data_IF_058343892042
#
_entry.id   IF_058343892042
#
_cell.length_a   1.000
_cell.length_b   1.000
_cell.length_c   1.000
_cell.angle_alpha   90.00
_cell.angle_beta   90.00
_cell.angle_gamma   90.00
#
_symmetry.space_group_name_H-M   'P 1'
#
loop_
_entity.id
_entity.type
_entity.pdbx_description
1 polymer ?
#
# COMPACT_ATOMS: atom_id res chain seq x y z
N UNK A 1 -76.68 -29.31 -60.92
CA UNK A 1 -75.46 -29.55 -61.15
C UNK A 1 -74.37 -28.73 -61.22
N UNK A 2 -73.77 -28.81 -60.68
CA UNK A 2 -72.77 -27.42 -60.52
C UNK A 2 -71.39 -28.11 -61.15
N UNK A 3 -70.79 -27.67 -62.40
CA UNK A 3 -69.89 -27.45 -63.13
C UNK A 3 -68.52 -26.95 -61.85
N UNK A 4 -66.89 -27.68 -61.66
CA UNK A 4 -65.75 -27.31 -61.24
C UNK A 4 -65.25 -27.83 -62.09
N UNK A 5 -64.74 -27.22 -62.67
CA UNK A 5 -63.66 -27.41 -63.84
C UNK A 5 -63.19 -28.52 -64.90
N UNK A 6 -64.80 -28.14 -65.34
CA UNK A 6 -64.97 -29.35 -67.08
C UNK A 6 -65.54 -30.50 -67.58
N UNK A 7 -65.35 -30.68 -65.71
CA UNK A 7 -66.06 -32.76 -65.95
C UNK A 7 -67.49 -32.59 -65.60
N UNK A 8 -68.09 -33.71 -66.36
CA UNK A 8 -69.33 -33.86 -65.78
C UNK A 8 -69.73 -35.26 -64.95
N UNK A 9 -69.19 -34.60 -63.70
CA UNK A 9 -69.52 -35.14 -62.73
C UNK A 9 -71.16 -35.82 -62.30
N UNK A 10 -71.30 -37.40 -62.57
CA UNK A 10 -72.40 -37.92 -62.06
C UNK A 10 -72.42 -38.00 -60.38
N UNK A 11 -73.21 -38.91 -60.00
CA UNK A 11 -73.53 -38.56 -58.90
C UNK A 11 -72.39 -39.73 -57.76
N UNK A 12 -72.08 -41.02 -58.41
CA UNK A 12 -71.39 -41.35 -58.21
C UNK A 12 -69.48 -41.10 -57.92
N UNK A 13 -69.38 -40.42 -59.16
CA UNK A 13 -68.15 -39.70 -59.81
C UNK A 13 -68.35 -38.66 -58.46
N UNK A 14 -68.77 -38.41 -57.94
CA UNK A 14 -69.08 -36.81 -56.89
C UNK A 14 -68.89 -37.10 -56.16
N UNK A 15 -69.36 -38.47 -55.28
CA UNK A 15 -68.77 -39.55 -54.11
C UNK A 15 -67.21 -39.38 -54.04
N UNK A 16 -67.60 -40.38 -55.56
CA UNK A 16 -65.44 -40.37 -55.35
C UNK A 16 -64.47 -39.16 -55.19
N UNK A 17 -65.04 -38.27 -55.84
CA UNK A 17 -64.40 -37.13 -55.92
C UNK A 17 -64.01 -36.62 -54.12
N UNK A 18 -65.46 -36.25 -54.11
CA UNK A 18 -65.79 -36.17 -52.41
C UNK A 18 -64.84 -36.90 -51.56
N UNK A 19 -64.89 -38.24 -51.60
CA UNK A 19 -64.16 -39.02 -50.74
C UNK A 19 -62.51 -39.27 -50.95
N UNK A 20 -61.71 -38.98 -51.99
CA UNK A 20 -60.53 -38.60 -52.20
C UNK A 20 -60.21 -37.28 -51.63
N UNK A 21 -60.77 -36.38 -52.17
CA UNK A 21 -59.82 -34.75 -51.15
C UNK A 21 -60.43 -34.78 -49.60
N UNK A 22 -61.61 -35.59 -49.16
CA UNK A 22 -61.75 -36.13 -47.39
C UNK A 22 -60.37 -36.81 -47.09
N UNK A 23 -59.95 -37.95 -47.49
CA UNK A 23 -58.82 -38.17 -47.62
C UNK A 23 -57.38 -37.48 -47.55
N UNK A 24 -57.13 -37.33 -48.79
CA UNK A 24 -56.45 -35.91 -48.95
C UNK A 24 -55.64 -34.90 -47.62
N UNK A 25 -57.40 -34.37 -47.39
CA UNK A 25 -57.49 -33.63 -46.11
C UNK A 25 -57.27 -34.04 -44.39
N UNK A 26 -57.66 -35.44 -44.61
CA UNK A 26 -56.90 -36.44 -43.49
C UNK A 26 -55.63 -36.10 -43.29
N UNK A 27 -55.23 -37.16 -44.29
CA UNK A 27 -53.68 -37.21 -44.53
C UNK A 27 -52.92 -35.97 -44.17
N UNK A 28 -53.25 -34.89 -44.67
CA UNK A 28 -52.69 -33.15 -44.18
C UNK A 28 -52.87 -32.95 -42.74
N UNK A 29 -54.21 -33.40 -42.50
CA UNK A 29 -54.62 -32.92 -40.86
C UNK A 29 -53.34 -33.69 -40.06
N UNK A 30 -53.38 -34.85 -40.56
CA UNK A 30 -52.31 -35.68 -39.93
C UNK A 30 -50.78 -35.09 -39.66
N UNK A 31 -50.56 -35.03 -41.32
CA UNK A 31 -49.19 -34.50 -40.86
C UNK A 31 -48.88 -33.35 -40.25
N UNK A 32 -49.78 -32.42 -40.18
CA UNK A 32 -49.77 -31.26 -39.54
C UNK A 32 -49.67 -31.32 -37.97
N UNK A 33 -50.43 -32.43 -37.59
CA UNK A 33 -50.53 -32.68 -36.02
C UNK A 33 -49.14 -33.53 -35.98
N UNK A 34 -48.87 -34.14 -36.60
CA UNK A 34 -47.37 -34.52 -36.07
C UNK A 34 -46.11 -33.41 -36.33
N UNK A 35 -46.31 -32.23 -37.18
CA UNK A 35 -45.66 -31.51 -37.27
C UNK A 35 -45.31 -30.74 -36.09
N UNK A 36 -46.82 -30.35 -35.73
CA UNK A 36 -46.98 -29.54 -34.35
C UNK A 36 -46.75 -30.27 -33.54
N UNK A 37 -46.73 -31.41 -33.07
CA UNK A 37 -46.00 -32.57 -32.05
C UNK A 37 -44.82 -32.15 -31.97
N UNK A 38 -44.11 -32.65 -32.80
CA UNK A 38 -42.28 -32.64 -32.89
C UNK A 38 -41.59 -31.45 -32.83
N UNK A 39 -42.66 -30.26 -33.43
CA UNK A 39 -41.80 -28.65 -33.16
C UNK A 39 -42.43 -28.28 -31.33
N UNK A 40 -43.45 -28.98 -30.65
CA UNK A 40 -43.73 -29.08 -29.46
C UNK A 40 -42.67 -29.51 -28.65
N UNK A 41 -42.23 -30.37 -29.24
CA UNK A 41 -40.98 -31.68 -28.37
C UNK A 41 -39.77 -30.91 -28.73
N UNK A 42 -39.31 -30.59 -29.92
CA UNK A 42 -38.29 -29.77 -29.92
C UNK A 42 -37.98 -28.59 -29.15
N UNK A 43 -39.44 -28.03 -29.20
CA UNK A 43 -39.14 -26.42 -28.46
C UNK A 43 -39.15 -26.79 -26.86
N UNK A 44 -39.53 -27.58 -26.11
CA UNK A 44 -39.28 -28.57 -25.03
C UNK A 44 -38.01 -28.44 -24.48
N UNK A 45 -37.36 -29.78 -25.25
CA UNK A 45 -35.72 -29.69 -25.16
C UNK A 45 -35.28 -28.80 -25.57
N UNK A 46 -35.33 -27.90 -26.59
CA UNK A 46 -34.28 -26.66 -26.69
C UNK A 46 -34.44 -25.27 -25.32
N UNK A 47 -35.74 -25.74 -24.86
CA UNK A 47 -36.09 -24.41 -23.38
C UNK A 47 -35.09 -24.93 -22.59
N UNK A 48 -35.53 -26.69 -22.78
CA UNK A 48 -34.62 -27.15 -21.23
C UNK A 48 -33.49 -27.36 -21.43
N UNK A 49 -32.64 -27.26 -23.02
CA UNK A 49 -31.51 -26.92 -22.57
C UNK A 49 -30.67 -25.40 -22.73
N UNK A 50 -31.47 -24.92 -22.99
CA UNK A 50 -31.13 -23.32 -22.80
C UNK A 50 -30.87 -23.02 -21.52
N UNK A 51 -32.04 -23.11 -20.76
CA UNK A 51 -32.44 -23.00 -19.21
C UNK A 51 -31.11 -23.56 -18.67
N UNK A 52 -30.56 -25.06 -18.96
CA UNK A 52 -29.51 -25.48 -18.20
C UNK A 52 -27.94 -25.08 -18.59
N UNK A 53 -27.85 -24.34 -19.75
CA UNK A 53 -27.00 -23.66 -20.64
C UNK A 53 -27.04 -22.60 -19.56
N UNK A 54 -27.94 -21.81 -19.40
CA UNK A 54 -27.82 -20.21 -19.03
C UNK A 54 -27.32 -20.55 -17.49
N UNK A 55 -27.60 -21.18 -16.74
CA UNK A 55 -27.27 -21.94 -15.28
C UNK A 55 -26.27 -22.23 -15.12
N UNK A 56 -25.59 -23.05 -15.95
CA UNK A 56 -24.50 -23.57 -15.87
C UNK A 56 -23.27 -22.15 -16.32
N UNK A 57 -23.61 -21.38 -17.22
CA UNK A 57 -23.22 -20.18 -17.33
C UNK A 57 -22.73 -19.27 -16.09
N UNK A 58 -24.01 -19.15 -15.52
CA UNK A 58 -24.28 -18.17 -14.67
C UNK A 58 -23.48 -18.87 -13.25
N UNK A 59 -23.28 -19.95 -13.25
CA UNK A 59 -22.37 -20.68 -12.10
C UNK A 59 -20.80 -20.84 -12.10
N UNK A 60 -20.47 -21.08 -13.75
CA UNK A 60 -18.82 -21.04 -14.23
C UNK A 60 -18.69 -19.98 -14.36
N UNK A 61 -19.68 -18.26 -14.30
CA UNK A 61 -19.18 -17.26 -14.28
C UNK A 61 -18.61 -16.61 -12.88
N UNK A 62 -19.57 -17.02 -12.16
CA UNK A 62 -19.41 -16.99 -10.69
C UNK A 62 -18.55 -17.65 -10.29
N UNK A 63 -18.26 -18.52 -10.73
CA UNK A 63 -16.83 -19.37 -9.84
C UNK A 63 -15.51 -19.03 -10.42
N UNK A 64 -15.44 -18.39 -11.58
CA UNK A 64 -14.49 -17.85 -12.48
C UNK A 64 -14.43 -16.70 -11.60
N UNK A 65 -15.32 -15.51 -11.91
CA UNK A 65 -14.72 -14.00 -11.50
C UNK A 65 -14.81 -14.59 -9.94
N UNK A 66 -15.31 -15.14 -8.93
CA UNK A 66 -14.61 -15.13 -7.61
C UNK A 66 -13.30 -15.97 -7.35
N UNK A 67 -13.01 -16.84 -7.89
CA UNK A 67 -11.33 -17.31 -8.25
C UNK A 67 -10.37 -16.43 -8.72
N UNK A 68 -10.80 -15.06 -9.40
CA UNK A 68 -10.14 -14.37 -10.06
C UNK A 68 -9.93 -13.27 -9.22
N UNK A 69 -11.10 -12.84 -8.98
CA UNK A 69 -10.95 -11.69 -7.28
C UNK A 69 -10.26 -12.34 -6.43
N UNK A 70 -10.13 -13.52 -5.66
CA UNK A 70 -9.76 -13.94 -4.14
C UNK A 70 -8.13 -13.85 -4.89
N UNK A 71 -7.57 -14.75 -6.16
CA UNK A 71 -6.10 -14.11 -6.75
C UNK A 71 -5.45 -13.02 -7.21
N UNK A 72 -6.69 -12.25 -7.33
CA UNK A 72 -6.19 -10.55 -7.37
C UNK A 72 -6.09 -10.38 -6.33
N UNK A 73 -7.01 -10.44 -5.08
CA UNK A 73 -6.45 -9.64 -3.82
C UNK A 73 -5.56 -10.83 -3.27
N UNK A 74 -5.29 -11.97 -3.05
CA UNK A 74 -4.03 -12.24 -2.68
C UNK A 74 -2.74 -11.92 -2.86
N UNK A 75 -2.34 -11.87 -4.61
CA UNK A 75 -1.23 -11.11 -4.95
C UNK A 75 -1.28 -9.90 -4.55
N UNK A 76 -1.92 -8.95 -4.85
CA UNK A 76 -2.07 -7.44 -4.57
C UNK A 76 -1.25 -7.30 -3.28
N UNK A 77 -2.11 -8.06 -2.38
CA UNK A 77 -1.56 -7.85 -1.02
C UNK A 77 -0.27 -8.53 -0.70
N UNK A 78 0.15 -9.74 -1.20
CA UNK A 78 1.60 -10.28 -1.44
C UNK A 78 2.50 -8.98 -2.11
N UNK A 79 2.26 -8.51 -2.90
CA UNK A 79 3.03 -7.88 -3.56
C UNK A 79 3.16 -6.30 -2.61
N UNK A 80 2.29 -5.86 -1.84
CA UNK A 80 2.61 -4.80 -0.92
C UNK A 80 3.14 -5.13 0.21
N UNK A 81 2.94 -6.37 0.80
CA UNK A 81 3.74 -6.66 2.00
C UNK A 81 4.94 -6.87 1.34
N UNK A 82 5.49 -7.39 0.27
CA UNK A 82 6.68 -7.27 -0.38
C UNK A 82 7.75 -6.11 -0.17
N UNK A 83 6.85 -5.04 -0.95
CA UNK A 83 7.33 -4.02 -0.46
C UNK A 83 7.32 -2.65 0.41
N UNK A 84 6.29 -3.25 1.09
CA UNK A 84 6.51 -2.61 2.82
C UNK A 84 7.82 -3.16 3.19
N UNK A 85 7.85 -4.57 3.17
CA UNK A 85 9.19 -5.39 3.75
C UNK A 85 10.72 -4.95 2.80
N UNK A 86 10.78 -4.46 1.45
CA UNK A 86 11.53 -4.30 1.26
C UNK A 86 12.13 -2.84 1.69
N UNK A 87 11.38 -1.83 1.54
CA UNK A 87 11.43 -0.47 2.47
C UNK A 87 11.66 -0.28 3.85
N UNK A 88 10.88 -1.46 4.71
CA UNK A 88 11.51 -1.61 6.06
C UNK A 88 13.24 -1.98 6.13
N UNK A 89 13.60 -3.28 5.18
CA UNK A 89 15.25 -3.35 5.25
C UNK A 89 16.06 -2.77 4.28
N UNK A 90 15.54 -1.94 3.55
CA UNK A 90 16.38 -0.18 3.62
C UNK A 90 16.52 0.60 4.33
N UNK A 91 15.66 0.65 5.73
CA UNK A 91 15.53 1.71 6.59
C UNK A 91 16.53 0.54 7.49
N UNK A 92 16.62 -0.36 7.92
CA UNK A 92 17.23 -0.98 8.56
C UNK A 92 18.80 -0.93 8.45
N UNK A 93 19.11 -1.46 6.64
CA UNK A 93 20.35 -0.91 6.35
C UNK A 93 20.81 0.45 6.39
N UNK A 94 20.33 1.50 6.34
CA UNK A 94 20.35 2.91 6.61
C UNK A 94 20.57 3.13 8.10
N UNK A 95 19.79 2.62 8.97
CA UNK A 95 20.47 2.80 10.20
C UNK A 95 21.91 2.06 10.59
N UNK A 96 21.90 0.55 10.55
CA UNK A 96 23.01 0.38 10.40
C UNK A 96 24.31 0.80 9.71
N UNK A 97 24.68 1.36 8.87
CA UNK A 97 25.50 2.17 8.04
C UNK A 97 25.21 3.53 8.90
N UNK A 98 24.69 4.11 9.20
CA UNK A 98 24.94 4.85 10.27
C UNK A 98 25.30 4.86 11.68
N UNK A 99 24.78 3.82 12.42
CA UNK A 99 25.57 3.19 13.27
C UNK A 99 26.90 3.09 13.57
N UNK A 100 27.09 2.14 12.31
CA UNK A 100 28.34 1.96 12.02
C UNK A 100 29.68 3.50 11.78
N UNK A 101 28.92 4.33 11.16
CA UNK A 101 30.14 5.59 10.51
C UNK A 101 29.80 6.36 12.16
N UNK A 102 28.80 6.16 12.79
CA UNK A 102 28.80 7.00 14.21
C UNK A 102 30.21 6.04 15.25
N UNK A 103 29.88 4.87 15.48
CA UNK A 103 30.93 4.13 16.25
C UNK A 103 32.49 4.45 15.53
N UNK A 104 32.87 4.49 14.25
CA UNK A 104 33.76 4.83 13.88
C UNK A 104 34.15 6.43 14.39
N UNK A 105 33.49 7.04 14.27
CA UNK A 105 33.98 8.63 14.35
C UNK A 105 33.79 8.94 16.09
N UNK A 106 32.96 8.39 16.89
CA UNK A 106 32.93 8.14 18.59
C UNK A 106 34.16 7.67 19.03
N UNK A 107 34.60 6.65 18.31
CA UNK A 107 35.95 5.99 18.62
C UNK A 107 37.19 6.73 18.22
N UNK A 108 36.79 7.16 16.91
CA UNK A 108 38.48 8.20 16.75
C UNK A 108 37.83 9.51 16.83
N UNK A 109 37.59 10.48 17.93
CA UNK A 109 37.77 12.09 17.33
C UNK A 109 38.29 12.52 16.94
N UNK A 110 39.44 12.60 17.62
CA UNK A 110 41.29 13.43 17.06
C UNK A 110 41.46 13.15 15.48
N UNK A 111 41.01 12.11 14.67
CA UNK A 111 40.80 12.20 13.35
C UNK A 111 39.78 13.13 12.56
N UNK A 112 39.39 13.94 13.31
CA UNK A 112 38.30 14.58 12.96
C UNK A 112 38.50 16.21 13.23
N UNK A 113 37.81 17.65 12.23
CA UNK A 113 37.83 18.45 12.67
C UNK A 113 36.69 19.08 13.53
N UNK A 114 36.81 20.28 14.18
CA UNK A 114 35.59 20.30 14.61
C UNK A 114 34.17 20.86 13.33
N UNK A 115 33.05 19.69 13.87
CA UNK A 115 32.20 19.95 13.19
C UNK A 115 31.68 21.02 13.30
N UNK A 116 31.30 22.67 12.00
CA UNK A 116 30.76 23.29 12.23
C UNK A 116 29.19 23.01 11.46
N UNK A 117 28.07 23.05 13.03
CA UNK A 117 26.79 23.11 12.51
C UNK A 117 26.00 24.49 12.83
N UNK A 118 25.29 24.69 11.82
CA UNK A 118 24.15 25.96 12.51
C UNK A 118 22.84 25.02 13.36
N UNK A 119 22.26 26.18 13.61
CA UNK A 119 20.62 26.11 14.17
C UNK A 119 19.88 26.00 13.10
N UNK A 120 18.37 25.58 12.54
CA UNK A 120 17.39 25.35 11.51
C UNK A 120 17.45 26.88 11.47
N UNK A 121 17.49 26.91 9.96
CA UNK A 121 16.83 28.37 9.53
C UNK A 121 15.40 28.24 8.27
N UNK A 122 14.36 29.13 8.41
CA UNK A 122 13.56 28.74 7.92
C UNK A 122 13.57 29.30 6.42
N UNK A 123 14.82 29.99 5.96
CA UNK A 123 15.22 30.29 4.66
C UNK A 123 15.73 29.27 3.75
N UNK A 124 16.04 28.01 4.70
CA UNK A 124 16.74 26.68 3.87
C UNK A 124 15.12 25.69 4.08
N UNK A 125 13.86 25.73 4.12
CA UNK A 125 13.09 25.12 4.28
C UNK A 125 12.75 24.48 2.45
N UNK A 126 12.33 23.18 2.56
CA UNK A 126 12.60 22.59 1.19
C UNK A 126 13.14 22.24 0.15
N UNK A 127 14.95 22.15 1.14
CA UNK A 127 16.09 22.04 1.07
C UNK A 127 16.83 21.01 1.86
N UNK A 128 17.87 19.98 1.33
CA UNK A 128 18.39 19.30 2.43
C UNK A 128 19.47 19.76 3.42
N UNK A 129 19.46 19.50 4.32
CA UNK A 129 20.07 20.58 5.20
C UNK A 129 20.27 19.53 6.17
N UNK A 130 21.54 20.33 7.29
CA UNK A 130 21.82 19.51 8.12
C UNK A 130 22.07 20.57 9.45
N UNK A 131 21.36 20.15 10.59
CA UNK A 131 21.39 21.35 11.29
C UNK A 131 21.42 20.92 13.07
N UNK A 132 21.63 21.73 13.59
CA UNK A 132 21.81 20.87 15.49
C UNK A 132 20.03 21.73 16.08
N UNK A 133 19.47 20.97 16.47
CA UNK A 133 17.61 21.30 16.98
C UNK A 133 18.31 21.87 18.28
N UNK A 134 18.99 22.89 18.89
CA UNK A 134 19.03 23.55 19.52
C UNK A 134 19.09 25.29 19.28
N UNK A 135 18.51 26.80 19.70
CA UNK A 135 18.87 27.61 20.06
C UNK A 135 20.69 28.11 20.56
N UNK A 136 21.09 26.94 21.19
CA UNK A 136 22.47 26.92 22.08
C UNK A 136 23.74 27.52 20.71
N UNK A 137 24.76 28.80 21.36
CA UNK A 137 25.67 29.18 20.21
C UNK A 137 26.64 27.83 20.70
N UNK A 138 27.21 27.51 19.46
CA UNK A 138 28.33 26.37 19.16
C UNK A 138 29.40 26.72 20.51
N UNK A 139 29.95 27.63 20.90
CA UNK A 139 30.72 27.32 22.17
C UNK A 139 30.19 26.89 23.42
N UNK A 140 28.86 26.99 23.98
CA UNK A 140 27.80 25.87 24.76
C UNK A 140 28.33 24.53 24.16
N UNK A 141 27.56 24.26 22.92
CA UNK A 141 28.30 22.81 22.24
C UNK A 141 28.78 22.14 22.74
N UNK A 142 29.68 22.73 22.05
CA UNK A 142 31.56 22.39 22.10
C UNK A 142 32.16 22.01 23.80
N UNK A 143 30.93 22.23 24.92
CA UNK A 143 31.61 21.62 25.81
C UNK A 143 31.08 20.12 25.89
N UNK A 144 29.91 19.77 25.27
CA UNK A 144 29.92 18.14 24.98
C UNK A 144 31.01 17.26 24.58
N UNK A 145 31.71 15.98 24.92
CA UNK A 145 32.28 15.20 24.52
C UNK A 145 31.28 14.49 23.22
N UNK A 146 30.01 15.03 22.83
CA UNK A 146 29.50 13.96 21.66
C UNK A 146 29.41 14.89 20.39
N UNK A 147 29.10 16.28 20.98
CA UNK A 147 28.63 17.68 19.64
C UNK A 147 29.25 17.34 18.31
N UNK A 148 31.13 17.17 18.62
CA UNK A 148 31.91 17.13 17.18
C UNK A 148 31.76 15.89 16.41
N UNK A 149 31.84 14.72 17.39
CA UNK A 149 31.35 13.73 17.06
C UNK A 149 30.34 13.57 15.99
N UNK A 150 29.52 13.51 16.83
CA UNK A 150 27.46 13.72 16.05
C UNK A 150 27.47 14.60 15.02
N UNK A 151 28.25 16.22 15.01
CA UNK A 151 28.09 16.78 13.89
C UNK A 151 29.15 16.25 12.53
N UNK A 152 29.87 15.59 12.97
CA UNK A 152 30.81 14.91 11.67
C UNK A 152 30.11 14.00 10.78
N UNK A 153 28.91 13.74 11.32
CA UNK A 153 28.02 13.07 10.46
C UNK A 153 27.15 13.65 9.74
N UNK A 154 27.46 14.88 8.92
CA UNK A 154 26.64 15.93 8.52
C UNK A 154 26.58 15.10 6.98
N UNK A 155 28.17 15.31 6.43
CA UNK A 155 28.20 14.21 5.04
C UNK A 155 27.52 12.81 4.89
N UNK A 156 27.85 12.18 5.73
CA UNK A 156 26.93 10.74 6.01
C UNK A 156 25.14 10.62 5.71
N UNK A 157 24.67 11.75 6.51
CA UNK A 157 23.21 11.93 6.64
C UNK A 157 22.81 12.64 5.87
N UNK A 158 23.11 13.47 5.14
CA UNK A 158 23.17 14.63 4.11
C UNK A 158 23.18 13.76 2.99
N UNK A 159 23.79 13.27 2.92
CA UNK A 159 23.97 12.40 1.86
C UNK A 159 22.80 10.71 1.63
N UNK A 160 22.88 10.60 2.21
CA UNK A 160 21.89 9.42 2.68
C UNK A 160 20.42 9.74 2.74
N UNK A 161 19.94 11.32 3.31
CA UNK A 161 19.01 11.62 3.51
C UNK A 161 18.59 12.15 1.74
N UNK A 162 19.72 13.22 0.96
CA UNK A 162 19.28 13.49 -0.21
C UNK A 162 19.38 12.82 -1.41
N UNK A 163 19.64 11.18 -1.30
CA UNK A 163 19.70 9.96 -2.19
C UNK A 163 18.48 9.02 -1.69
N UNK A 164 17.59 9.43 -0.85
CA UNK A 164 16.48 8.78 -0.68
C UNK A 164 15.34 9.12 -0.63
N UNK A 165 14.34 8.78 -1.35
CA UNK A 165 13.04 9.40 -1.55
C UNK A 165 12.06 8.85 -0.95
N UNK A 166 12.46 7.55 -0.40
CA UNK A 166 11.82 6.80 1.09
C UNK A 166 12.03 7.82 2.48
N UNK A 167 12.82 8.40 2.66
CA UNK A 167 13.30 8.76 4.06
C UNK A 167 13.19 9.94 3.97
N UNK A 168 12.36 10.26 5.12
CA UNK A 168 12.16 11.86 5.76
C UNK A 168 12.35 12.89 6.46
N UNK A 169 13.89 11.87 7.46
CA UNK A 169 14.72 12.37 8.22
C UNK A 169 15.70 11.12 8.29
N UNK A 170 17.13 11.93 8.35
CA UNK A 170 18.19 11.66 9.52
C UNK A 170 18.96 11.98 10.70
N UNK A 171 18.42 11.00 11.76
CA UNK A 171 19.22 12.03 12.98
C UNK A 171 19.97 11.17 13.13
N UNK A 172 20.75 11.94 15.10
CA UNK A 172 21.84 11.75 15.88
C UNK A 172 21.16 11.93 16.92
N UNK A 173 20.72 11.17 17.98
CA UNK A 173 20.41 12.31 19.21
C UNK A 173 22.33 11.55 20.21
N UNK A 174 22.47 12.72 20.58
CA UNK A 174 23.88 12.11 21.65
C UNK A 174 23.42 12.02 23.25
N UNK A 175 23.92 11.01 23.67
CA UNK A 175 23.31 11.05 25.60
C UNK A 175 23.43 12.09 26.35
N UNK A 176 24.00 13.08 25.83
CA UNK A 176 23.31 14.73 27.03
C UNK A 176 22.21 15.14 26.18
N UNK A 177 21.15 14.59 25.35
CA UNK A 177 20.48 14.96 24.41
C UNK A 177 20.70 16.13 23.38
N UNK A 178 21.89 16.72 22.74
CA UNK A 178 22.13 17.06 21.86
C UNK A 178 21.15 16.59 20.46
N UNK A 179 20.59 16.73 19.62
CA UNK A 179 20.11 16.27 18.73
C UNK A 179 20.49 16.92 17.44
N UNK A 180 21.18 16.19 16.42
CA UNK A 180 21.50 16.71 15.11
C UNK A 180 20.49 15.78 13.91
N UNK A 181 20.37 16.88 13.11
CA UNK A 181 19.33 16.10 12.05
C UNK A 181 19.85 16.68 10.61
N UNK A 182 18.97 15.56 9.92
CA UNK A 182 19.54 15.88 8.22
C UNK A 182 18.20 16.01 7.84
N UNK A 183 16.84 17.18 7.32
CA UNK A 183 16.40 16.90 6.46
C UNK A 183 16.23 18.55 5.70
N UNK A 184 14.75 18.22 5.16
CA UNK A 184 14.28 19.28 4.15
C UNK A 184 12.94 20.07 5.04
N UNK A 185 12.82 20.17 5.93
CA UNK A 185 11.84 20.75 6.63
C UNK A 185 12.13 21.34 8.31
N UNK A 186 13.51 22.19 7.82
CA UNK A 186 13.79 22.78 8.59
C UNK A 186 12.43 24.29 9.14
N UNK A 187 11.57 24.89 8.63
CA UNK A 187 10.71 25.69 8.94
C UNK A 187 9.77 24.95 10.23
N UNK A 188 9.53 23.53 10.10
CA UNK A 188 8.68 22.64 11.09
C UNK A 188 9.76 22.93 12.37
N UNK A 189 10.74 22.93 12.55
CA UNK A 189 11.31 22.70 13.51
C UNK A 189 11.05 24.28 14.82
N UNK A 190 10.36 25.54 14.40
CA UNK A 190 9.86 26.83 15.36
C UNK A 190 8.69 26.65 15.52
N UNK A 191 8.46 27.07 16.67
CA UNK A 191 6.98 27.11 17.00
C UNK A 191 6.50 28.61 16.46
N UNK A 192 5.32 28.80 16.65
CA UNK A 192 4.28 29.85 16.68
C UNK A 192 4.71 31.12 16.68
N UNK A 193 5.96 31.26 17.69
CA UNK A 193 6.77 32.84 17.66
C UNK A 193 7.91 32.86 16.97
N UNK A 194 8.52 31.66 16.53
CA UNK A 194 9.94 31.54 15.39
C UNK A 194 11.14 30.98 16.55
N UNK A 195 10.55 30.47 17.71
CA UNK A 195 11.45 29.78 18.75
C UNK A 195 11.51 28.66 18.58
N UNK A 196 13.01 27.99 18.36
CA UNK A 196 13.07 25.81 18.06
C UNK A 196 12.36 25.64 19.18
N UNK A 197 12.25 24.92 18.79
CA UNK A 197 10.68 24.28 20.11
C UNK A 197 11.50 23.73 20.94
N UNK A 198 11.16 23.08 21.92
CA UNK A 198 11.94 22.27 22.83
C UNK A 198 11.71 20.85 22.46
N UNK A 199 12.44 19.95 22.69
CA UNK A 199 12.29 18.98 22.11
C UNK A 199 13.65 17.42 23.08
N UNK A 200 12.84 17.28 23.81
CA UNK A 200 13.63 15.89 24.99
C UNK A 200 13.89 15.21 23.90
N UNK A 201 15.53 14.71 23.52
CA UNK A 201 15.80 13.33 22.76
C UNK A 201 15.85 12.14 23.66
N UNK A 202 16.39 12.12 24.92
CA UNK A 202 16.95 11.14 25.39
C UNK A 202 15.06 10.77 26.12
N UNK A 203 14.47 11.16 25.79
CA UNK A 203 12.84 10.27 26.58
C UNK A 203 11.89 10.39 25.47
N UNK A 204 12.77 10.33 24.34
CA UNK A 204 11.39 9.70 22.64
C UNK A 204 11.57 8.50 22.70
N UNK A 205 10.66 7.58 22.18
CA UNK A 205 10.36 6.28 22.25
C UNK A 205 11.72 5.47 21.33
N UNK A 206 12.23 6.29 20.28
CA UNK A 206 12.92 5.57 19.26
C UNK A 206 14.03 5.56 20.28
N UNK A 207 14.74 6.31 21.26
CA UNK A 207 15.56 6.45 22.34
C UNK A 207 15.83 5.77 22.81
N UNK A 208 14.76 5.38 24.04
CA UNK A 208 14.80 4.26 24.72
C UNK A 208 14.35 2.95 24.05
N UNK A 209 13.50 2.78 23.10
CA UNK A 209 13.68 1.56 23.00
C UNK A 209 15.00 1.11 22.36
N UNK A 210 15.58 1.64 21.47
CA UNK A 210 17.30 1.40 20.81
C UNK A 210 17.76 0.87 22.02
N UNK A 211 18.14 1.73 23.17
CA UNK A 211 19.00 1.64 24.16
C UNK A 211 18.27 0.51 24.94
N UNK A 212 16.77 0.21 25.40
CA UNK A 212 16.52 -0.65 26.14
C UNK A 212 17.11 -2.53 25.12
N UNK A 213 16.46 -2.59 24.07
CA UNK A 213 16.99 -3.68 22.85
C UNK A 213 18.31 -3.82 22.98
N UNK A 214 19.17 -2.68 22.95
CA UNK A 214 20.55 -2.90 22.96
C UNK A 214 20.60 -3.14 21.51
N UNK A 215 19.79 -2.55 20.34
CA UNK A 215 20.39 -2.52 19.00
C UNK A 215 19.26 -2.06 18.44
N UNK A 216 19.16 -2.33 16.94
CA UNK A 216 18.26 -2.29 16.06
C UNK A 216 16.78 -2.26 16.88
N UNK A 217 16.25 -0.86 17.02
CA UNK A 217 14.76 -0.71 17.35
C UNK A 217 13.66 -0.05 16.64
N UNK A 218 12.70 -0.55 15.90
CA UNK A 218 11.32 0.07 15.06
C UNK A 218 10.69 0.49 16.06
N UNK A 219 9.79 1.83 16.54
CA UNK A 219 8.83 2.44 17.33
C UNK A 219 7.84 1.21 16.48
N UNK A 220 6.42 1.50 17.38
CA UNK A 220 5.13 1.62 17.07
C UNK A 220 5.20 3.11 15.99
N UNK A 221 3.76 2.72 15.89
CA UNK A 221 3.52 4.23 15.22
C UNK A 221 3.02 4.85 16.45
N UNK A 222 3.34 6.41 15.67
CA UNK A 222 3.68 7.41 16.41
C UNK A 222 3.25 8.46 15.63
N UNK A 223 3.11 9.82 16.01
CA UNK A 223 3.15 11.04 16.00
C UNK A 223 4.68 11.84 15.50
N UNK A 224 5.02 12.82 14.20
CA UNK A 224 5.95 13.35 14.40
C UNK A 224 5.97 14.23 15.15
N UNK A 225 7.64 14.87 16.12
CA UNK A 225 7.06 15.96 16.96
C UNK A 225 7.54 17.39 15.89
N UNK A 226 7.87 17.15 14.86
CA UNK A 226 7.63 18.54 14.09
C UNK A 226 6.74 18.59 13.19
N UNK A 227 6.55 17.76 12.67
CA UNK A 227 5.37 18.08 11.42
C UNK A 227 4.04 17.46 11.80
N UNK A 228 3.55 16.72 12.60
CA UNK A 228 2.79 16.41 13.25
C UNK A 228 2.25 14.89 12.18
N UNK A 229 3.25 14.47 10.99
CA UNK A 229 2.56 13.44 10.58
C UNK A 229 2.47 12.13 11.37
N UNK A 230 2.30 11.19 10.29
CA UNK A 230 2.02 9.74 11.17
C UNK A 230 3.29 8.86 10.30
N UNK A 231 3.98 8.04 11.30
CA UNK A 231 5.32 7.49 10.92
C UNK A 231 6.16 6.36 12.35
N UNK A 232 6.77 5.75 11.98
CA UNK A 232 7.45 5.07 12.15
C UNK A 232 9.16 5.16 12.35
N UNK A 233 9.98 4.90 13.36
CA UNK A 233 11.09 5.47 13.56
C UNK A 233 12.04 3.80 13.60
N UNK A 234 12.93 4.24 13.15
CA UNK A 234 14.00 3.23 12.86
C UNK A 234 15.22 3.68 13.74
N UNK A 235 15.59 3.16 14.54
CA UNK A 235 17.21 3.74 15.24
C UNK A 235 17.93 2.64 16.31
N UNK A 236 18.98 3.28 16.04
CA UNK A 236 19.79 1.94 16.87
C UNK A 236 21.09 2.72 18.08
N UNK A 237 21.24 2.27 19.08
CA UNK A 237 22.03 2.90 20.07
C UNK A 237 23.94 2.56 19.18
N UNK A 238 24.65 3.70 19.92
CA UNK A 238 25.84 3.88 19.49
C UNK A 238 26.46 3.76 20.70
N UNK A 239 27.51 2.53 20.89
CA UNK A 239 28.40 2.35 22.19
C UNK A 239 29.99 2.99 21.67
N UNK A 240 30.85 3.47 23.25
CA UNK A 240 31.93 3.64 22.71
C UNK A 240 32.27 2.84 23.75
N UNK A 241 33.23 1.81 23.93
CA UNK A 241 34.04 1.20 25.07
C UNK A 241 32.74 0.59 25.76
N UNK A 242 31.37 0.48 25.96
CA UNK A 242 30.45 -0.15 26.20
C UNK A 242 29.22 0.83 26.80
N UNK A 243 30.33 2.32 26.68
CA UNK A 243 29.38 3.20 27.26
C UNK A 243 28.58 3.79 25.82
N UNK A 244 27.29 3.93 26.26
CA UNK A 244 26.29 5.11 25.23
C UNK A 244 26.51 6.70 25.04
N UNK A 245 26.97 6.91 23.85
CA UNK A 245 27.51 7.86 23.16
C UNK A 245 26.19 8.60 22.60
N UNK A 246 25.43 7.60 22.02
CA UNK A 246 24.24 8.03 21.09
C UNK A 246 23.47 7.19 20.34
N UNK A 247 22.17 7.39 19.72
CA UNK A 247 21.22 6.40 19.55
C UNK A 247 21.28 7.49 17.98
N UNK A 248 21.64 6.77 16.86
CA UNK A 248 21.08 7.54 15.24
C UNK A 248 19.74 7.03 14.95
N UNK A 249 19.17 7.75 14.28
CA UNK A 249 17.74 6.84 13.43
C UNK A 249 17.11 7.44 12.03
N UNK A 250 16.55 7.10 11.49
CA UNK A 250 15.56 7.48 10.46
C UNK A 250 14.16 7.70 10.48
N UNK A 251 13.30 8.64 10.36
CA UNK A 251 12.02 8.33 10.22
C UNK A 251 11.70 8.26 8.67
N UNK A 252 10.17 7.35 8.72
CA UNK A 252 9.55 7.13 7.03
C UNK A 252 8.04 7.44 7.96
N UNK A 253 7.34 8.41 7.34
CA UNK A 253 6.16 8.66 7.35
C UNK A 253 5.25 7.58 6.42
N UNK A 254 3.99 7.48 6.98
CA UNK A 254 3.42 6.23 6.39
C UNK A 254 2.21 7.15 5.20
N UNK A 255 2.30 8.49 5.10
CA UNK A 255 1.49 9.10 4.41
C UNK A 255 1.15 8.08 2.78
N UNK A 256 1.95 7.95 2.14
CA UNK A 256 2.44 7.01 1.15
C UNK A 256 1.46 6.13 1.27
N UNK A 257 1.94 5.35 2.50
CA UNK A 257 0.78 4.00 2.40
C UNK A 257 -0.90 4.46 2.72
N UNK A 258 -0.69 5.59 3.30
CA UNK A 258 -2.86 5.97 3.76
C UNK A 258 -3.13 6.50 2.14
N UNK A 259 -2.29 6.90 1.25
CA UNK A 259 -2.70 7.55 0.24
C UNK A 259 -2.84 6.48 -1.22
N UNK A 260 -2.62 5.42 -0.84
CA UNK A 260 -2.48 3.76 -1.59
C UNK A 260 -3.43 3.09 -1.02
N UNK A 261 -4.10 3.14 0.34
CA UNK A 261 -5.51 2.36 1.03
C UNK A 261 -6.55 3.16 0.25
N UNK A 262 -6.47 4.75 0.26
CA UNK A 262 -7.69 5.27 -0.14
C UNK A 262 -8.18 5.14 -1.69
N UNK A 263 -6.78 4.90 -1.93
CA UNK A 263 -7.25 4.77 -3.84
C UNK A 263 -7.58 3.20 -4.16
N UNK A 264 -7.21 1.92 -3.28
CA UNK A 264 -8.03 0.72 -3.03
C UNK A 264 -9.91 0.85 -3.63
N UNK A 265 -9.88 1.66 -2.03
CA UNK A 265 -11.63 1.65 -2.09
C UNK A 265 -11.81 2.40 -3.04
N UNK A 266 -11.80 3.38 -3.76
CA UNK A 266 -12.15 3.99 -5.05
C UNK A 266 -12.54 2.88 -6.17
N UNK A 267 -11.73 1.86 -6.22
CA UNK A 267 -12.21 0.87 -7.00
C UNK A 267 -12.62 -0.56 -6.57
N UNK A 268 -13.54 -0.62 -5.67
CA UNK A 268 -14.41 -1.32 -4.98
C UNK A 268 -13.63 -2.73 -3.88
N UNK A 269 -12.65 -1.92 -3.92
CA UNK A 269 -11.77 -3.16 -2.42
C UNK A 269 -11.67 -2.75 -1.40
N UNK A 270 -11.75 -3.15 -0.41
CA UNK A 270 -10.97 -2.43 0.72
C UNK A 270 -9.89 -3.20 1.42
N UNK A 271 -8.84 -2.09 1.31
CA UNK A 271 -7.53 -2.46 2.28
C UNK A 271 -7.16 -1.96 3.65
N UNK A 272 -7.09 -2.65 4.18
CA UNK A 272 -6.22 -2.05 6.04
C UNK A 272 -4.85 -2.43 6.10
N UNK A 273 -4.19 -2.23 6.73
CA UNK A 273 -3.66 -2.33 7.48
C UNK A 273 -3.40 -2.72 9.02
N UNK A 274 -2.87 -3.43 9.87
CA UNK A 274 -3.04 -4.48 11.04
C UNK A 274 -1.56 -4.37 11.63
N UNK A 275 -1.49 -4.25 12.76
CA UNK A 275 -0.34 -4.99 13.51
C UNK A 275 0.07 -6.07 13.94
N UNK A 276 1.01 -6.54 14.33
CA UNK A 276 1.26 -7.87 15.00
C UNK A 276 0.36 -8.33 16.18
N UNK A 277 -0.69 -7.00 16.88
CA UNK A 277 -1.43 -6.98 18.11
C UNK A 277 -2.91 -7.19 17.32
N UNK A 278 -3.23 -6.95 16.35
CA UNK A 278 -4.03 -6.75 15.22
C UNK A 278 -4.79 -5.62 15.65
N UNK A 279 -4.00 -4.73 16.20
CA UNK A 279 -5.04 -3.06 16.27
C UNK A 279 -5.01 -2.99 14.69
N UNK A 280 -5.90 -2.08 14.44
CA UNK A 280 -6.33 -1.71 12.82
C UNK A 280 -4.72 -0.36 12.98
N UNK A 281 -4.24 -0.40 11.85
CA UNK A 281 -3.52 1.21 11.70
C UNK A 281 -3.87 2.11 10.80
N UNK A 282 -4.19 1.56 9.43
CA UNK A 282 -5.23 2.11 8.07
C UNK A 282 -6.29 1.71 7.65
N UNK A 283 -7.39 2.09 7.50
CA UNK A 283 -8.35 1.56 7.11
C UNK A 283 -8.86 2.89 6.28
N UNK A 284 -9.53 2.70 5.25
CA UNK A 284 -10.50 3.94 4.29
C UNK A 284 -11.77 3.93 5.71
#
# INVERSE_FOLDING_TARGET
MKEIFGLKIGGLQQKLFNLGTVLVMVIIAVYVGAAVYQSKNLSKVTNKANSELQDSIVDISSQTMDSVMEHSLLDSTAMQAYIVDDVFEDVKSNVLALQGYAEQIFANPDKYDTAEVSAPRTEDDGQPSFFVHSDKSNDKLLKSEYFTPAGNMKNIMLSMFANSDKLNSCFIGTADGILLIADNKSASHFDENGKIREFDTCNRPWYKGAVETGGLYFTGIERDAFTGKIGVVCSAPVYKNGKLVAVVGVDLFLDEMEEYIDTTDSNGGLMCIINGDGQVIFSP
#
